data_IF_838755897641
#
_entry.id   IF_838755897641
#
_cell.length_a   1.000
_cell.length_b   1.000
_cell.length_c   1.000
_cell.angle_alpha   90.00
_cell.angle_beta   90.00
_cell.angle_gamma   90.00
#
_symmetry.space_group_name_H-M   'P 1'
#
loop_
_entity.id
_entity.type
_entity.pdbx_description
1 polymer ?
#
# COMPACT_ATOMS: atom_id res chain seq x y z
N UNK A 1 -15.94 41.43 -9.52
CA UNK A 1 -14.32 40.79 -9.59
C UNK A 1 -14.03 40.40 -8.06
N UNK A 2 -14.00 41.01 -7.29
CA UNK A 2 -13.49 40.41 -5.44
C UNK A 2 -14.00 38.60 -5.65
N UNK A 3 -14.96 38.59 -5.77
CA UNK A 3 -15.58 37.34 -5.31
C UNK A 3 -15.26 36.11 -6.10
N UNK A 4 -15.32 36.54 -7.17
CA UNK A 4 -14.69 35.60 -8.58
C UNK A 4 -13.23 35.10 -8.22
N UNK A 5 -12.26 36.46 -7.99
CA UNK A 5 -11.29 35.95 -7.21
C UNK A 5 -10.93 35.15 -6.21
N UNK A 6 -11.99 35.46 -5.47
CA UNK A 6 -11.90 34.34 -4.15
C UNK A 6 -12.09 32.62 -4.61
N UNK A 7 -13.06 32.52 -5.07
CA UNK A 7 -13.11 31.37 -5.49
C UNK A 7 -12.00 31.02 -6.46
N UNK A 8 -11.52 31.48 -7.08
CA UNK A 8 -10.38 30.77 -7.93
C UNK A 8 -8.90 30.81 -7.04
N UNK A 9 -8.89 31.51 -6.04
CA UNK A 9 -8.16 31.21 -4.81
C UNK A 9 -8.38 29.91 -4.30
N UNK A 10 -9.88 29.82 -3.51
CA UNK A 10 -10.05 28.80 -3.04
C UNK A 10 -10.17 27.24 -3.62
N UNK A 11 -10.27 27.62 -5.04
CA UNK A 11 -10.09 26.38 -5.76
C UNK A 11 -8.54 25.63 -5.90
N UNK A 12 -7.54 26.88 -5.85
CA UNK A 12 -6.31 26.51 -6.18
C UNK A 12 -5.56 25.94 -4.66
N UNK A 13 -5.89 26.31 -3.89
CA UNK A 13 -5.47 25.71 -1.78
C UNK A 13 -6.40 24.60 -2.21
N UNK A 14 -7.60 24.40 -2.49
CA UNK A 14 -8.18 23.15 -2.57
C UNK A 14 -7.58 21.77 -3.63
N UNK A 15 -7.03 22.34 -4.86
CA UNK A 15 -6.13 21.45 -5.92
C UNK A 15 -4.54 21.38 -4.98
N UNK A 16 -4.04 21.98 -4.48
CA UNK A 16 -2.68 22.10 -3.93
C UNK A 16 -3.02 20.93 -2.33
N UNK A 17 -3.97 21.20 -1.63
CA UNK A 17 -4.51 20.28 -0.70
C UNK A 17 -4.75 18.51 -1.57
N UNK A 18 -5.05 18.50 -2.21
CA UNK A 18 -5.50 17.26 -2.70
C UNK A 18 -4.25 16.50 -3.12
N UNK A 19 -3.14 17.51 -4.07
CA UNK A 19 -2.41 16.81 -4.36
C UNK A 19 -0.91 16.26 -3.50
N UNK A 20 -0.96 16.82 -2.33
CA UNK A 20 -0.25 16.52 -1.19
C UNK A 20 -0.78 15.76 -0.84
N UNK A 21 -2.04 14.79 -1.01
CA UNK A 21 -2.20 14.05 -0.05
C UNK A 21 -1.70 13.07 -0.23
N UNK A 22 -0.42 12.35 0.66
CA UNK A 22 0.15 11.41 0.42
C UNK A 22 -0.25 10.01 0.80
N UNK A 23 -0.71 8.70 -0.32
CA UNK A 23 -1.73 7.94 -0.25
C UNK A 23 -0.50 6.87 0.55
N UNK A 24 -0.89 6.42 2.18
CA UNK A 24 -0.57 5.52 2.35
C UNK A 24 -0.69 3.84 1.91
N UNK A 25 -0.25 3.27 1.26
CA UNK A 25 -0.71 1.90 0.52
C UNK A 25 0.13 0.93 1.30
N UNK A 26 -0.61 0.14 2.11
CA UNK A 26 -0.21 -1.19 2.54
C UNK A 26 0.07 -1.99 1.72
N UNK A 27 1.04 -2.84 1.67
CA UNK A 27 1.04 -4.73 1.27
C UNK A 27 0.78 -5.63 1.73
N UNK A 28 0.42 -6.13 1.19
CA UNK A 28 -0.22 -7.70 1.63
C UNK A 28 0.97 -8.40 1.05
N UNK A 29 1.69 -9.85 1.62
CA UNK A 29 2.55 -10.51 1.04
C UNK A 29 1.33 -11.48 1.79
N UNK A 30 1.60 -13.03 0.71
CA UNK A 30 1.05 -14.13 1.19
C UNK A 30 1.92 -14.86 1.23
N UNK A 31 2.34 -15.88 2.26
CA UNK A 31 3.94 -16.50 2.96
C UNK A 31 3.70 -17.48 2.17
N UNK A 32 5.26 -17.98 0.63
CA UNK A 32 5.45 -18.59 0.19
C UNK A 32 4.32 -18.58 -1.24
N UNK A 33 4.04 -17.77 -1.32
CA UNK A 33 3.33 -17.33 -2.35
C UNK A 33 2.34 -17.82 -3.20
N UNK A 34 3.03 -18.81 -4.09
CA UNK A 34 1.96 -19.89 -4.80
C UNK A 34 1.66 -21.05 -4.04
N UNK A 35 2.85 -21.75 -3.33
CA UNK A 35 3.62 -22.57 -2.29
C UNK A 35 2.85 -22.64 -1.34
N UNK A 36 2.12 -21.55 -0.80
CA UNK A 36 1.67 -21.08 0.39
C UNK A 36 2.77 -21.57 1.66
N UNK A 37 2.00 -21.36 3.15
CA UNK A 37 2.15 -21.68 4.28
C UNK A 37 2.06 -23.27 4.47
N UNK A 38 3.58 -24.14 4.46
CA UNK A 38 3.39 -25.56 4.73
C UNK A 38 4.28 -25.95 4.74
N UNK A 39 4.44 -27.57 5.93
CA UNK A 39 5.71 -27.72 5.54
C UNK A 39 6.34 -29.29 4.82
N UNK A 40 4.78 -28.77 3.62
CA UNK A 40 5.43 -30.22 2.79
C UNK A 40 5.86 -29.25 1.62
N UNK A 41 6.82 -30.36 0.66
CA UNK A 41 7.81 -29.80 -0.35
C UNK A 41 8.15 -28.78 -0.36
N UNK A 42 9.79 -28.99 0.36
CA UNK A 42 10.44 -27.71 0.36
C UNK A 42 10.66 -26.42 0.06
N UNK A 43 9.96 -25.92 0.45
CA UNK A 43 9.67 -24.05 0.30
C UNK A 43 10.83 -23.53 1.06
N UNK A 44 11.60 -23.02 0.35
CA UNK A 44 12.60 -21.98 0.40
C UNK A 44 12.21 -20.46 1.19
N UNK A 45 11.57 -20.64 2.11
CA UNK A 45 11.11 -19.14 3.04
C UNK A 45 12.15 -18.63 3.31
N UNK A 46 13.36 -18.71 3.43
CA UNK A 46 14.20 -18.20 3.23
C UNK A 46 14.69 -16.84 1.59
N UNK A 47 14.49 -17.87 0.63
CA UNK A 47 14.55 -17.27 -0.87
C UNK A 47 13.12 -16.59 -0.90
N UNK A 48 12.11 -16.73 -0.09
CA UNK A 48 11.24 -15.84 -0.82
C UNK A 48 10.50 -14.58 0.02
N UNK A 49 11.46 -14.96 1.36
CA UNK A 49 11.40 -13.50 1.95
C UNK A 49 12.78 -12.24 1.55
N UNK A 50 13.60 -12.73 0.93
CA UNK A 50 15.04 -12.01 0.35
C UNK A 50 14.28 -11.19 -1.09
N UNK A 51 13.28 -11.83 -1.44
CA UNK A 51 12.52 -11.31 -2.63
C UNK A 51 11.48 -10.12 -2.25
N UNK A 52 11.34 -9.83 -0.97
CA UNK A 52 10.09 -8.69 -0.49
C UNK A 52 11.06 -7.70 0.02
N UNK A 53 10.24 -6.88 0.22
CA UNK A 53 10.58 -5.50 0.92
C UNK A 53 9.51 -5.25 1.84
N UNK A 54 9.75 -5.38 3.02
CA UNK A 54 8.80 -5.21 4.14
C UNK A 54 8.53 -3.76 4.58
N UNK A 55 7.28 -2.84 4.64
CA UNK A 55 7.26 -1.60 5.37
C UNK A 55 6.16 -2.08 6.37
N UNK A 56 6.05 -1.11 7.36
CA UNK A 56 5.76 -0.30 8.76
C UNK A 56 4.04 -0.62 8.12
N UNK A 57 2.89 -1.04 8.66
CA UNK A 57 1.84 -1.06 8.05
C UNK A 57 1.20 -2.53 6.86
N UNK A 58 2.59 -3.23 6.14
CA UNK A 58 2.28 -4.17 5.75
C UNK A 58 1.65 -5.20 6.16
N UNK A 59 0.98 -6.51 5.39
CA UNK A 59 0.49 -7.68 6.26
C UNK A 59 1.56 -8.91 6.20
N UNK A 60 1.89 -10.19 6.94
CA UNK A 60 2.36 -10.87 6.13
C UNK A 60 1.60 -12.08 6.94
N UNK A 61 0.85 -12.86 5.83
CA UNK A 61 -0.09 -13.54 6.50
C UNK A 61 -0.88 -14.92 5.12
N UNK A 62 -1.97 -15.96 5.41
CA UNK A 62 -2.85 -16.44 4.90
C UNK A 62 -3.79 -15.50 4.09
N UNK A 63 -4.16 -15.56 2.64
CA UNK A 63 -5.55 -14.72 2.66
C UNK A 63 -6.39 -15.63 2.97
N UNK A 64 -7.21 -15.15 4.31
CA UNK A 64 -8.87 -15.33 4.56
C UNK A 64 -9.50 -13.92 4.11
N UNK A 65 -9.91 -13.98 3.12
CA UNK A 65 -10.90 -12.95 2.90
C UNK A 65 -12.30 -13.12 3.51
N UNK A 66 -12.77 -13.15 4.71
CA UNK A 66 -14.28 -13.05 4.23
C UNK A 66 -15.24 -12.44 3.87
#
# INVERSE_FOLDING_TARGET
MAAIMGVKKGLLVLALGLAMAATSSAVIYKVGDTSGWTILGNVNYTDWTSKKNFRVGDTIGKFHLN
#
